data_IF_868876773160
#
_entry.id   IF_868876773160
#
_cell.length_a   1.000
_cell.length_b   1.000
_cell.length_c   1.000
_cell.angle_alpha   90.00
_cell.angle_beta   90.00
_cell.angle_gamma   90.00
#
_symmetry.space_group_name_H-M   'P 1'
#
loop_
_entity.id
_entity.type
_entity.pdbx_description
1 polymer ?
#
# COMPACT_ATOMS: atom_id res chain seq x y z
N UNK A 1 3.05 10.96 18.75
CA UNK A 1 2.18 11.89 18.54
C UNK A 1 2.64 13.08 17.55
N UNK A 2 2.30 12.79 16.21
CA UNK A 2 2.39 13.21 15.31
C UNK A 2 0.80 13.81 14.12
N UNK A 3 0.09 13.27 14.81
CA UNK A 3 -1.28 13.85 14.04
C UNK A 3 -2.04 14.71 14.87
N UNK A 4 -1.64 15.83 15.45
CA UNK A 4 -2.05 16.57 16.33
C UNK A 4 -2.11 18.20 15.85
N UNK A 5 -3.46 18.46 14.73
CA UNK A 5 -3.24 19.74 14.46
C UNK A 5 -3.47 20.47 13.33
N UNK A 6 -3.48 19.40 12.09
CA UNK A 6 -3.72 19.68 10.91
C UNK A 6 -5.09 19.16 10.35
N UNK A 7 -5.96 19.93 9.26
CA UNK A 7 -7.26 19.08 9.14
C UNK A 7 -6.66 17.77 7.93
N UNK A 8 -6.68 17.02 7.74
CA UNK A 8 -6.09 15.98 7.15
C UNK A 8 -7.22 16.73 5.61
N UNK A 9 -6.31 16.70 4.35
CA UNK A 9 -7.08 17.54 3.00
C UNK A 9 -8.15 16.04 3.19
N UNK A 10 -9.39 16.71 2.46
CA UNK A 10 -10.28 15.53 2.33
C UNK A 10 -9.64 14.30 1.30
N UNK A 11 -8.75 14.75 0.38
CA UNK A 11 -7.99 13.78 -0.18
C UNK A 11 -6.84 13.05 -0.06
N UNK A 12 -6.22 13.02 1.12
CA UNK A 12 -5.27 12.81 1.02
C UNK A 12 -4.87 10.53 1.16
N UNK A 13 -3.71 10.86 0.37
CA UNK A 13 -3.42 9.00 -0.35
C UNK A 13 -2.18 8.56 1.13
N UNK A 14 -2.15 9.43 1.65
CA UNK A 14 -1.19 8.44 3.19
C UNK A 14 -2.42 8.63 4.15
N UNK A 15 -2.33 7.54 5.06
CA UNK A 15 -3.23 7.43 6.05
C UNK A 15 -2.88 6.70 6.87
N UNK A 16 -3.24 6.92 8.29
CA UNK A 16 -3.11 6.20 9.63
C UNK A 16 -3.15 4.71 9.26
N UNK A 17 -2.46 3.74 9.84
CA UNK A 17 -2.67 2.33 9.11
C UNK A 17 -4.16 1.90 10.10
N UNK A 18 -4.08 2.29 10.93
CA UNK A 18 -5.76 2.40 11.67
C UNK A 18 -6.71 2.45 10.92
N UNK A 19 -6.84 3.03 9.87
CA UNK A 19 -7.80 3.66 8.93
C UNK A 19 -7.82 2.42 7.51
N UNK A 20 -7.13 1.57 7.37
CA UNK A 20 -7.16 0.68 6.73
C UNK A 20 -8.54 0.29 6.41
N UNK A 21 -9.49 -0.30 6.97
CA UNK A 21 -10.62 -0.49 6.80
C UNK A 21 -11.61 0.50 5.81
N UNK A 22 -11.86 1.97 6.17
CA UNK A 22 -12.11 2.88 6.06
C UNK A 22 -11.55 2.88 4.43
N UNK A 23 -10.26 2.77 4.10
CA UNK A 23 -10.33 2.82 2.62
C UNK A 23 -10.65 1.51 1.64
N UNK A 24 -10.25 -0.14 2.03
CA UNK A 24 -11.49 -1.22 1.92
C UNK A 24 -12.30 -1.17 1.15
N UNK A 25 -13.50 -0.08 2.71
CA UNK A 25 -15.14 -0.12 2.24
C UNK A 25 -15.24 0.95 1.04
N UNK A 26 -13.91 2.28 1.23
CA UNK A 26 -14.49 3.18 0.09
C UNK A 26 -14.96 2.32 -1.51
N UNK A 27 -15.87 3.22 -2.40
CA UNK A 27 -16.23 2.14 -3.84
C UNK A 27 -16.08 0.57 -3.62
N UNK A 28 -17.14 -0.40 -2.98
CA UNK A 28 -17.28 -1.22 -3.14
C UNK A 28 -17.38 -2.31 -4.42
N UNK A 29 -17.76 -1.26 -5.36
CA UNK A 29 -17.69 -1.83 -6.64
C UNK A 29 -16.39 -2.11 -7.33
N UNK A 30 -15.49 -0.72 -6.83
CA UNK A 30 -13.88 -1.09 -7.29
C UNK A 30 -13.07 -2.35 -6.38
N UNK A 31 -12.51 -3.35 -7.22
CA UNK A 31 -11.93 -4.04 -6.36
C UNK A 31 -10.27 -3.13 -6.01
N UNK A 32 -9.79 -3.89 -5.20
CA UNK A 32 -8.51 -3.79 -4.34
C UNK A 32 -7.30 -4.43 -4.45
N UNK A 33 -6.10 -3.93 -4.80
CA UNK A 33 -4.65 -4.41 -4.59
C UNK A 33 -4.14 -4.72 -2.95
N UNK A 34 -4.60 -5.12 -2.25
CA UNK A 34 -3.97 -5.11 -0.83
C UNK A 34 -2.40 -5.84 -0.53
N UNK A 35 -1.66 -4.88 -0.43
CA UNK A 35 -0.16 -5.22 -0.18
C UNK A 35 -0.17 -4.86 1.25
N UNK A 36 0.05 -5.71 2.40
CA UNK A 36 -0.42 -5.68 3.96
C UNK A 36 0.62 -6.98 4.58
N UNK A 37 1.08 -6.99 5.35
CA UNK A 37 1.71 -7.96 6.87
C UNK A 37 0.82 -8.61 7.07
N UNK A 38 -0.96 -7.88 7.35
CA UNK A 38 -1.98 -8.95 7.97
C UNK A 38 -2.13 -9.78 7.20
N UNK A 39 -2.49 -11.31 7.89
CA UNK A 39 -2.38 -12.52 7.50
C UNK A 39 -4.45 -12.52 6.85
N UNK A 40 -4.46 -13.19 5.59
CA UNK A 40 -5.76 -13.37 5.40
C UNK A 40 -6.51 -13.25 5.76
N UNK A 41 -6.65 -13.89 7.57
CA UNK A 41 -8.01 -14.40 8.27
C UNK A 41 -8.41 -13.57 8.76
N UNK A 42 -7.61 -11.77 8.54
CA UNK A 42 -7.65 -10.40 9.15
C UNK A 42 -8.11 -9.60 8.02
N UNK A 43 -8.30 -9.90 6.85
CA UNK A 43 -8.61 -8.95 5.50
C UNK A 43 -9.07 -9.57 4.24
N UNK A 44 -9.31 -10.73 4.68
CA UNK A 44 -10.01 -11.54 3.50
C UNK A 44 -11.84 -11.18 3.09
N UNK A 45 -11.30 -10.33 2.05
CA UNK A 45 -13.13 -9.91 1.40
C UNK A 45 -13.28 -9.43 -0.19
N UNK A 46 -14.31 -9.52 -0.49
CA UNK A 46 -14.33 -10.56 -1.71
C UNK A 46 -14.05 -10.06 -2.83
N UNK A 47 -13.79 -8.48 -3.19
CA UNK A 47 -13.28 -7.47 -3.74
C UNK A 47 -11.80 -6.79 -3.87
N UNK A 48 -11.23 -7.93 -2.30
CA UNK A 48 -9.60 -7.57 -2.25
C UNK A 48 -9.24 -8.82 -2.49
N UNK A 49 -7.66 -8.56 -3.88
CA UNK A 49 -7.17 -9.24 -4.11
C UNK A 49 -5.68 -8.98 -3.01
N UNK A 50 -5.42 -10.01 -2.11
CA UNK A 50 -4.46 -10.00 -0.92
C UNK A 50 -3.19 -10.44 -1.54
N UNK A 51 -2.05 -9.55 -1.40
CA UNK A 51 -0.49 -9.77 -1.41
C UNK A 51 -0.26 -9.84 -0.04
N UNK A 52 -0.07 -11.13 0.53
CA UNK A 52 0.31 -11.55 1.85
C UNK A 52 1.88 -10.82 2.13
N UNK A 53 2.45 -10.12 2.43
CA UNK A 53 4.06 -9.87 2.47
C UNK A 53 4.32 -10.69 3.93
N UNK A 54 4.72 -11.32 3.98
CA UNK A 54 5.77 -12.22 4.79
C UNK A 54 6.82 -12.93 4.41
N UNK A 55 7.97 -13.47 5.57
CA UNK A 55 9.05 -14.15 5.44
C UNK A 55 8.48 -15.42 5.59
N UNK A 56 7.47 -15.51 6.45
CA UNK A 56 6.51 -17.25 6.54
C UNK A 56 6.74 -17.82 5.63
N UNK A 57 6.56 -19.62 4.88
CA UNK A 57 6.70 -20.05 3.97
C UNK A 57 5.35 -20.17 4.18
N UNK A 58 4.30 -19.69 3.31
CA UNK A 58 2.86 -20.48 2.91
C UNK A 58 2.61 -19.86 1.60
N UNK A 59 1.97 -20.25 1.05
CA UNK A 59 1.40 -20.94 -0.30
C UNK A 59 0.82 -19.42 -0.87
N UNK A 60 0.00 -18.81 -0.32
CA UNK A 60 0.08 -17.40 -0.65
C UNK A 60 0.82 -16.27 -0.18
N UNK A 61 1.98 -16.73 0.41
CA UNK A 61 2.84 -15.48 1.03
C UNK A 61 3.66 -14.71 -0.03
N UNK A 62 4.16 -13.47 -0.18
CA UNK A 62 5.01 -13.08 -0.87
C UNK A 62 6.16 -12.60 -0.12
N UNK A 63 7.34 -13.01 -0.42
CA UNK A 63 8.96 -12.61 0.48
C UNK A 63 8.32 -10.92 0.38
N UNK A 64 9.17 -10.30 1.34
CA UNK A 64 9.01 -8.69 1.42
C UNK A 64 10.70 -8.28 0.38
N UNK A 65 11.39 -9.09 0.56
CA UNK A 65 12.49 -9.17 -0.52
C UNK A 65 12.61 -8.96 -1.97
N UNK A 66 10.87 -9.73 -2.37
CA UNK A 66 10.80 -9.82 -3.78
C UNK A 66 9.77 -8.67 -4.76
N UNK A 67 10.42 -7.25 -4.25
CA UNK A 67 10.12 -6.30 -4.73
C UNK A 67 9.76 -6.07 -5.99
N UNK A 68 10.10 -6.74 -7.32
CA UNK A 68 10.35 -7.22 -8.35
C UNK A 68 8.81 -7.67 -8.68
N UNK A 69 8.99 -9.05 -7.53
CA UNK A 69 7.39 -9.71 -7.94
C UNK A 69 5.94 -9.09 -7.84
N UNK A 70 6.26 -8.16 -6.39
CA UNK A 70 5.02 -7.49 -6.13
C UNK A 70 4.44 -6.10 -7.09
N UNK A 71 5.45 -5.60 -7.51
CA UNK A 71 5.34 -4.60 -9.04
C UNK A 71 4.88 -5.10 -9.90
N UNK A 72 4.85 -6.60 -10.71
CA UNK A 72 4.35 -7.35 -11.77
C UNK A 72 3.06 -7.89 -11.23
N UNK A 73 3.17 -8.65 -10.34
CA UNK A 73 1.58 -9.07 -9.37
C UNK A 73 0.65 -7.39 -9.40
N UNK A 74 0.85 -6.43 -9.02
CA UNK A 74 0.16 -5.56 -9.30
C UNK A 74 0.01 -5.06 -10.44
N UNK A 75 0.86 -4.95 -11.48
CA UNK A 75 0.75 -4.84 -13.03
C UNK A 75 -0.14 -5.51 -13.62
N UNK A 76 0.25 -6.70 -13.53
CA UNK A 76 -0.46 -7.75 -14.07
C UNK A 76 -2.00 -7.77 -13.94
N UNK A 77 -2.86 -6.73 -12.57
CA UNK A 77 -3.89 -7.14 -11.78
C UNK A 77 -4.39 -5.87 -12.44
N UNK A 78 -3.43 -4.75 -12.20
CA UNK A 78 -4.30 -2.94 -13.02
C UNK A 78 -4.58 -3.19 -14.53
N UNK A 79 -3.45 -4.63 -15.12
CA UNK A 79 -4.18 -4.76 -16.68
C UNK A 79 -5.61 -5.03 -17.18
N UNK A 80 -5.97 -5.87 -15.95
CA UNK A 80 -7.25 -7.00 -16.27
C UNK A 80 -8.18 -6.05 -15.64
N UNK A 81 -8.36 -5.57 -14.51
CA UNK A 81 -9.14 -5.07 -13.52
C UNK A 81 -8.94 -3.75 -13.28
N UNK A 82 -10.38 -3.02 -13.17
CA UNK A 82 -10.51 -1.85 -12.18
C UNK A 82 -10.31 -1.83 -11.11
N UNK A 83 -9.04 -1.95 -10.47
CA UNK A 83 -8.79 -1.81 -9.07
C UNK A 83 -8.20 -0.50 -8.53
N UNK A 84 -7.99 -0.19 -7.35
CA UNK A 84 -7.30 0.59 -6.74
C UNK A 84 -5.96 -0.40 -5.79
N UNK A 85 -5.00 0.66 -5.50
CA UNK A 85 -3.49 0.02 -4.71
C UNK A 85 -3.46 0.17 -3.55
N UNK A 86 -3.40 -0.39 -2.62
CA UNK A 86 -3.71 -0.20 -1.33
C UNK A 86 -2.25 -0.20 -0.43
N UNK A 87 -1.21 0.12 -0.19
CA UNK A 87 0.07 -0.64 0.52
C UNK A 87 0.08 0.11 2.29
N UNK A 88 -0.13 -1.22 2.89
CA UNK A 88 -0.04 -1.22 4.04
C UNK A 88 0.91 -2.11 5.06
N UNK A 89 1.84 -1.80 4.26
CA UNK A 89 3.38 -2.73 4.42
C UNK A 89 4.40 -2.13 4.68
N UNK A 90 4.57 -0.59 4.54
CA UNK A 90 5.71 0.34 3.66
C UNK A 90 6.80 0.48 4.85
N UNK A 91 6.32 0.28 6.30
CA UNK A 91 7.68 0.38 7.30
C UNK A 91 7.97 -0.84 7.29
N UNK A 92 7.55 -2.11 6.92
CA UNK A 92 7.68 -3.09 6.91
C UNK A 92 9.01 -3.82 5.63
N UNK A 93 8.60 -3.08 4.58
CA UNK A 93 9.38 -3.46 3.18
C UNK A 93 10.86 -2.44 3.90
N UNK A 94 10.36 -1.03 4.04
CA UNK A 94 11.57 -0.31 4.59
C UNK A 94 12.52 -0.90 5.52
N UNK A 95 12.29 -1.75 6.67
CA UNK A 95 12.86 -2.30 7.41
C UNK A 95 13.75 -3.61 6.62
N UNK A 96 13.04 -4.12 5.60
CA UNK A 96 13.86 -5.67 4.99
C UNK A 96 14.59 -5.33 3.79
N UNK A 97 14.41 -4.09 3.30
CA UNK A 97 14.66 -3.63 1.74
C UNK A 97 15.42 -2.41 1.92
N UNK A 98 15.35 -1.66 3.18
CA UNK A 98 16.23 -0.29 3.20
C UNK A 98 15.06 0.71 2.52
N UNK A 99 15.10 2.22 3.40
CA UNK A 99 14.45 3.33 2.69
C UNK A 99 14.18 3.67 0.83
N UNK A 100 15.65 3.34 0.51
CA UNK A 100 15.60 4.03 -0.69
C UNK A 100 15.12 3.39 -1.74
N UNK A 101 15.29 1.62 -1.83
CA UNK A 101 14.81 0.82 -2.64
C UNK A 101 12.71 0.86 -2.57
N UNK A 102 12.63 0.95 -0.98
CA UNK A 102 11.30 1.01 -0.86
C UNK A 102 10.31 2.21 -1.42
N UNK A 103 11.16 3.45 -1.22
CA UNK A 103 10.87 4.94 -1.71
C UNK A 103 10.44 5.00 -3.42
N UNK A 104 11.78 4.19 -3.93
CA UNK A 104 11.37 3.74 -5.55
C UNK A 104 10.41 2.79 -5.66
N UNK A 105 10.15 1.64 -4.90
CA UNK A 105 9.12 0.74 -4.99
C UNK A 105 7.73 1.36 -5.15
N UNK A 106 7.10 2.34 -4.42
CA UNK A 106 6.19 3.47 -4.20
C UNK A 106 6.22 4.12 -4.95
N UNK A 107 7.17 4.81 -5.80
CA UNK A 107 7.53 5.70 -7.11
C UNK A 107 6.66 4.87 -8.07
N UNK A 108 7.28 3.80 -8.34
CA UNK A 108 6.34 2.41 -9.42
C UNK A 108 5.16 2.30 -9.67
N UNK A 109 4.50 2.15 -8.19
CA UNK A 109 3.31 1.25 -7.92
C UNK A 109 2.29 2.88 -8.32
N UNK A 110 2.34 4.08 -7.89
CA UNK A 110 2.06 5.14 -8.05
C UNK A 110 2.01 5.86 -9.07
N UNK A 111 3.11 5.49 -10.16
CA UNK A 111 2.81 5.56 -11.59
C UNK A 111 2.29 4.86 -12.56
N UNK A 112 2.42 3.49 -11.96
CA UNK A 112 1.62 2.09 -12.34
C UNK A 112 -0.55 2.76 -12.74
N UNK A 113 -0.36 2.85 -11.49
CA UNK A 113 -2.23 3.70 -10.96
C UNK A 113 -2.17 5.04 -11.61
N UNK A 114 -1.69 5.74 -12.06
CA UNK A 114 -1.55 6.60 -12.94
C UNK A 114 -1.90 6.61 -14.60
N UNK A 115 -1.38 5.34 -14.79
CA UNK A 115 -1.56 4.86 -16.36
C UNK A 115 -3.08 4.02 -16.33
N UNK A 116 -3.73 3.67 -15.32
CA UNK A 116 -5.01 2.84 -15.48
C UNK A 116 -5.82 3.26 -14.45
N UNK A 117 -6.20 4.59 -14.32
CA UNK A 117 -7.25 5.63 -13.90
C UNK A 117 -7.46 4.97 -12.26
N UNK A 118 -6.71 4.27 -11.55
CA UNK A 118 -6.68 3.77 -10.27
C UNK A 118 -6.23 4.86 -9.12
N UNK A 119 -6.08 4.63 -7.92
CA UNK A 119 -6.35 5.36 -6.61
C UNK A 119 -5.16 4.33 -6.15
N UNK A 120 -4.19 5.01 -5.55
CA UNK A 120 -2.68 4.86 -4.61
C UNK A 120 -2.76 5.15 -3.55
N UNK A 121 -2.96 4.45 -2.20
CA UNK A 121 -3.26 4.72 -1.05
C UNK A 121 -1.57 4.22 -0.19
N UNK A 122 -1.25 4.59 0.47
CA UNK A 122 -0.05 4.54 1.30
C UNK A 122 -0.92 4.90 2.69
N UNK A 123 -0.87 3.12 4.08
CA UNK A 123 -0.74 3.56 5.15
C UNK A 123 0.00 3.85 5.77
N UNK A 124 0.66 4.47 6.74
CA UNK A 124 1.57 4.97 7.70
C UNK A 124 1.22 4.41 9.37
N UNK A 125 2.43 4.22 10.36
CA UNK A 125 2.28 4.38 11.27
C UNK A 125 2.67 5.71 11.62
N UNK A 126 2.15 6.19 13.63
CA UNK A 126 2.74 7.51 13.49
C UNK A 126 4.55 7.83 13.89
N UNK A 127 5.07 6.20 13.94
CA UNK A 127 6.50 6.18 14.01
C UNK A 127 7.22 6.44 12.50
N UNK A 128 7.01 6.59 11.83
CA UNK A 128 7.92 6.94 10.45
C UNK A 128 8.27 8.34 10.53
N UNK A 129 9.78 8.46 10.68
CA UNK A 129 10.33 9.45 10.22
C UNK A 129 9.51 10.84 9.50
N UNK A 130 9.61 11.71 10.11
CA UNK A 130 9.10 12.83 9.40
C UNK A 130 9.62 13.27 7.96
N UNK A 131 10.74 12.73 7.80
CA UNK A 131 12.01 13.57 6.66
C UNK A 131 11.11 12.52 5.29
N UNK A 132 10.96 11.08 5.76
CA UNK A 132 10.58 10.13 5.15
C UNK A 132 9.18 10.47 4.37
N UNK A 133 8.32 10.45 5.48
CA UNK A 133 6.95 11.16 5.55
C UNK A 133 6.87 12.07 4.28
N UNK A 134 7.48 13.30 4.46
CA UNK A 134 7.53 14.44 3.47
C UNK A 134 7.81 13.83 2.31
N UNK A 135 9.05 13.37 1.63
CA UNK A 135 9.05 12.33 0.78
C UNK A 135 8.57 11.30 0.11
N UNK A 136 7.34 10.56 1.48
CA UNK A 136 6.26 9.98 0.45
C UNK A 136 5.47 10.68 -0.16
N UNK A 137 5.14 11.72 0.87
CA UNK A 137 3.48 12.58 0.29
C UNK A 137 4.08 13.29 -0.85
N UNK A 138 5.41 13.17 -1.26
CA UNK A 138 5.80 14.13 -2.60
C UNK A 138 5.39 12.84 -3.92
N UNK A 139 5.90 11.99 -3.21
CA UNK A 139 5.50 11.17 -4.40
C UNK A 139 4.06 10.54 -4.46
N UNK A 140 2.98 10.11 -3.28
CA UNK A 140 2.17 10.00 -3.14
C UNK A 140 0.41 11.18 -3.90
N UNK A 141 0.89 12.02 -3.33
CA UNK A 141 0.00 13.20 -3.40
C UNK A 141 0.08 14.38 -4.24
#
# INVERSE_FOLDING_TARGET
MLFRGRPLKKDSRILDYRRLNEILEKNPSKGKILITRRPPFEVSRPNVYLMWITKVSHPNAVSPSKLHAIEQMVWEQLQNEDVDVILDAIEYLMIENGIEPTLRFVSKLRDMTLLTNSDFYVTVSDGLDSRVLNILRRIVE
#
